data_IF_187571061974
#
_entry.id   IF_187571061974
#
_cell.length_a   1.000
_cell.length_b   1.000
_cell.length_c   1.000
_cell.angle_alpha   90.00
_cell.angle_beta   90.00
_cell.angle_gamma   90.00
#
_symmetry.space_group_name_H-M   'P 1'
#
loop_
_entity.id
_entity.type
_entity.pdbx_description
1 polymer ?
#
# COMPACT_ATOMS: atom_id res chain seq x y z
N UNK A 1 -9.68 -31.20 -29.65
CA UNK A 1 -10.02 -30.95 -28.17
C UNK A 1 -9.39 -30.42 -27.62
N UNK A 2 -9.86 -29.32 -26.66
CA UNK A 2 -9.15 -28.82 -25.50
C UNK A 2 -8.45 -30.03 -24.65
N UNK A 3 -7.15 -30.24 -24.19
CA UNK A 3 -6.90 -30.89 -23.81
C UNK A 3 -7.10 -30.64 -22.00
N UNK A 4 -8.32 -31.43 -21.67
CA UNK A 4 -9.34 -30.75 -20.45
C UNK A 4 -8.39 -31.28 -19.13
N UNK A 5 -6.76 -32.12 -19.36
CA UNK A 5 -6.11 -32.51 -18.56
C UNK A 5 -5.14 -31.31 -18.10
N UNK A 6 -4.23 -30.79 -18.80
CA UNK A 6 -3.56 -29.52 -19.09
C UNK A 6 -4.45 -28.57 -18.21
N UNK A 7 -5.74 -27.93 -19.00
CA UNK A 7 -6.44 -26.86 -18.61
C UNK A 7 -6.75 -27.25 -16.44
N UNK A 8 -7.25 -28.28 -16.51
CA UNK A 8 -6.94 -28.49 -14.97
C UNK A 8 -5.89 -28.89 -13.89
N UNK A 9 -4.32 -29.03 -14.73
CA UNK A 9 -3.28 -28.83 -14.72
C UNK A 9 -3.24 -27.15 -14.07
N UNK A 10 -3.46 -26.09 -14.83
CA UNK A 10 -3.22 -24.67 -15.01
C UNK A 10 -3.95 -24.40 -14.21
N UNK A 11 -4.96 -24.74 -13.79
CA UNK A 11 -6.27 -24.35 -13.03
C UNK A 11 -5.32 -24.73 -11.24
N UNK A 12 -4.78 -25.89 -11.06
CA UNK A 12 -4.40 -26.11 -9.90
C UNK A 12 -3.14 -25.31 -9.40
N UNK A 13 -2.66 -24.89 -10.58
CA UNK A 13 -0.99 -24.09 -9.92
C UNK A 13 -1.80 -22.71 -9.63
N UNK A 14 -2.80 -22.15 -10.86
CA UNK A 14 -3.48 -21.28 -9.85
C UNK A 14 -3.77 -20.73 -8.65
N UNK A 15 -4.38 -21.91 -8.14
CA UNK A 15 -5.18 -22.24 -6.97
C UNK A 15 -3.65 -22.30 -6.02
N UNK A 16 -2.70 -22.75 -6.47
CA UNK A 16 -1.55 -22.93 -5.62
C UNK A 16 -0.93 -21.47 -5.45
N UNK A 17 -0.37 -21.06 -6.58
CA UNK A 17 0.02 -19.27 -6.35
C UNK A 17 -0.88 -18.81 -5.35
N UNK A 18 -2.52 -18.56 -5.54
CA UNK A 18 -3.00 -17.86 -4.69
C UNK A 18 -3.04 -18.28 -3.18
N UNK A 19 -2.90 -19.55 -3.16
CA UNK A 19 -2.70 -19.76 -1.46
C UNK A 19 -1.42 -19.49 -0.95
N UNK A 20 -0.21 -19.84 -1.83
CA UNK A 20 1.40 -19.05 -1.28
C UNK A 20 1.09 -17.78 -1.27
N UNK A 21 0.57 -17.00 -2.11
CA UNK A 21 0.45 -15.63 -1.85
C UNK A 21 0.02 -15.07 -0.87
N UNK A 22 -1.29 -15.48 -0.28
CA UNK A 22 -2.68 -15.18 0.97
C UNK A 22 -1.28 -16.02 2.09
N UNK A 23 -0.45 -16.71 2.50
CA UNK A 23 0.69 -17.17 3.55
C UNK A 23 1.79 -15.98 3.18
N UNK A 24 1.58 -15.33 2.08
CA UNK A 24 3.50 -14.42 2.13
C UNK A 24 4.33 -15.49 1.40
N UNK A 25 4.17 -16.79 1.48
CA UNK A 25 4.98 -17.97 0.34
C UNK A 25 5.66 -16.99 -0.72
N UNK A 26 6.00 -16.19 -0.74
CA UNK A 26 6.34 -14.84 -2.17
C UNK A 26 7.44 -16.11 -2.91
N UNK A 27 8.29 -16.77 -2.77
CA UNK A 27 9.41 -17.63 -3.20
C UNK A 27 8.48 -18.71 -3.86
N UNK A 28 7.85 -19.60 -2.92
CA UNK A 28 7.38 -20.69 -3.83
C UNK A 28 6.16 -20.04 -4.69
N UNK A 29 5.32 -18.98 -4.51
CA UNK A 29 4.46 -18.43 -4.95
C UNK A 29 5.26 -18.43 -6.31
N UNK A 30 6.01 -17.78 -6.64
CA UNK A 30 7.53 -17.24 -7.81
C UNK A 30 7.69 -18.99 -8.40
N UNK A 31 8.17 -20.15 -7.60
CA UNK A 31 8.73 -20.71 -8.45
C UNK A 31 7.06 -21.76 -8.76
N UNK A 32 6.22 -21.64 -8.07
CA UNK A 32 4.91 -21.91 -8.99
C UNK A 32 4.32 -21.32 -10.42
N UNK A 33 4.26 -19.63 -10.45
CA UNK A 33 4.60 -18.98 -11.24
C UNK A 33 4.83 -19.35 -12.21
N UNK A 34 6.15 -19.38 -12.20
CA UNK A 34 7.71 -19.73 -13.45
C UNK A 34 6.92 -21.00 -13.55
N UNK A 35 5.97 -21.95 -13.54
CA UNK A 35 5.92 -23.00 -13.86
C UNK A 35 4.32 -22.94 -14.65
N UNK A 36 3.80 -22.65 -14.25
CA UNK A 36 2.68 -22.13 -15.18
C UNK A 36 2.63 -21.19 -15.97
N UNK A 37 3.80 -20.57 -16.25
CA UNK A 37 4.15 -19.96 -17.47
C UNK A 37 4.66 -20.78 -18.91
N UNK A 38 5.90 -21.84 -17.98
CA UNK A 38 6.16 -22.58 -19.02
C UNK A 38 5.22 -23.47 -19.68
N UNK A 39 4.28 -23.93 -18.60
CA UNK A 39 3.14 -25.34 -18.53
C UNK A 39 2.15 -24.01 -20.01
N UNK A 40 1.75 -23.13 -19.46
CA UNK A 40 0.60 -22.08 -20.94
C UNK A 40 1.43 -22.18 -22.28
N UNK A 41 2.45 -21.60 -21.96
CA UNK A 41 3.55 -21.66 -23.08
C UNK A 41 3.94 -22.69 -24.09
N UNK A 42 3.96 -24.04 -23.16
CA UNK A 42 3.92 -25.47 -23.81
C UNK A 42 2.38 -26.01 -24.19
N UNK A 43 1.35 -25.25 -23.86
CA UNK A 43 -0.09 -25.67 -24.35
C UNK A 43 -0.63 -24.66 -24.94
N UNK A 44 -0.36 -23.75 -25.21
CA UNK A 44 -0.95 -22.61 -26.20
C UNK A 44 -0.01 -22.24 -27.31
N UNK A 45 1.31 -22.73 -27.13
CA UNK A 45 2.43 -22.21 -27.84
C UNK A 45 3.45 -20.80 -27.97
N UNK A 46 4.79 -21.17 -27.37
CA UNK A 46 5.48 -20.63 -27.14
C UNK A 46 5.51 -18.97 -28.00
N UNK A 47 5.29 -18.56 -28.93
CA UNK A 47 5.11 -17.75 -29.93
C UNK A 47 3.71 -17.22 -30.08
N UNK A 48 2.65 -17.51 -29.31
CA UNK A 48 1.28 -17.66 -29.52
C UNK A 48 1.04 -16.80 -28.41
N UNK A 49 0.58 -15.10 -28.43
CA UNK A 49 -0.24 -14.01 -28.01
C UNK A 49 -1.64 -14.81 -27.26
N UNK A 50 -1.73 -15.65 -25.83
CA UNK A 50 -2.67 -16.01 -25.24
C UNK A 50 -2.74 -15.35 -24.02
N UNK A 51 -4.42 -15.02 -23.50
CA UNK A 51 -4.56 -14.51 -22.11
C UNK A 51 -4.12 -15.20 -20.88
N UNK A 52 -4.24 -16.50 -20.91
CA UNK A 52 -3.73 -16.95 -19.69
C UNK A 52 -2.42 -17.24 -19.70
N UNK A 53 -1.79 -17.47 -21.23
CA UNK A 53 -0.16 -17.00 -21.13
C UNK A 53 0.13 -15.41 -20.19
N UNK A 54 -0.34 -14.68 -20.61
CA UNK A 54 -0.04 -13.40 -20.05
C UNK A 54 -0.34 -13.27 -18.32
N UNK A 55 -1.31 -13.73 -18.46
CA UNK A 55 -2.27 -13.91 -17.17
C UNK A 55 -0.92 -14.64 -16.30
N UNK A 56 0.19 -15.88 -16.79
CA UNK A 56 0.96 -16.29 -16.12
C UNK A 56 2.32 -15.17 -16.03
N UNK A 57 2.51 -14.43 -17.11
CA UNK A 57 3.70 -13.47 -16.87
C UNK A 57 3.22 -12.46 -15.50
N UNK A 58 1.71 -12.06 -15.78
CA UNK A 58 1.51 -11.13 -14.85
C UNK A 58 1.95 -11.55 -13.41
N UNK A 59 1.45 -13.12 -13.03
CA UNK A 59 1.56 -13.74 -11.82
C UNK A 59 3.54 -13.78 -11.75
N UNK A 60 3.96 -13.84 -12.74
CA UNK A 60 5.53 -13.48 -12.57
C UNK A 60 6.29 -12.47 -12.12
N UNK A 61 5.60 -11.58 -12.81
CA UNK A 61 5.94 -10.21 -12.32
C UNK A 61 5.56 -9.76 -11.03
N UNK A 62 3.99 -10.00 -10.39
CA UNK A 62 4.03 -9.96 -9.28
C UNK A 62 4.75 -10.51 -8.30
N UNK A 63 5.05 -11.50 -8.53
CA UNK A 63 6.25 -12.42 -7.25
C UNK A 63 7.25 -11.74 -7.59
N UNK A 64 7.93 -11.34 -8.50
CA UNK A 64 9.07 -10.58 -8.36
C UNK A 64 9.11 -9.07 -7.92
N UNK A 65 8.42 -8.62 -8.27
CA UNK A 65 7.72 -7.45 -7.39
C UNK A 65 7.89 -7.32 -5.62
N UNK A 66 6.91 -8.45 -5.24
CA UNK A 66 7.18 -8.52 -3.85
C UNK A 66 8.38 -8.61 -3.17
N UNK A 67 8.95 -10.00 -4.02
CA UNK A 67 10.88 -10.21 -3.76
C UNK A 67 11.69 -8.64 -3.79
N UNK A 68 11.02 -7.80 -4.46
CA UNK A 68 11.95 -6.83 -4.79
C UNK A 68 13.05 -6.61 -5.98
N UNK A 69 12.94 -7.58 -6.54
CA UNK A 69 13.39 -7.59 -8.22
C UNK A 69 12.56 -6.67 -9.08
N UNK A 70 12.62 -5.65 -9.23
CA UNK A 70 12.65 -4.28 -10.07
C UNK A 70 12.10 -4.55 -11.37
N UNK A 71 13.37 -5.11 -11.43
CA UNK A 71 13.80 -5.24 -13.44
C UNK A 71 12.96 -6.07 -14.03
N UNK A 72 12.86 -7.42 -13.18
CA UNK A 72 12.58 -9.07 -13.60
C UNK A 72 10.74 -8.25 -13.76
N UNK A 73 10.52 -7.91 -12.45
CA UNK A 73 9.12 -7.48 -12.62
C UNK A 73 8.19 -6.81 -13.51
N UNK A 74 9.06 -5.64 -14.40
CA UNK A 74 9.04 -4.93 -15.13
C UNK A 74 8.60 -5.76 -16.85
N UNK A 75 9.80 -6.41 -16.89
CA UNK A 75 9.58 -6.69 -17.55
C UNK A 75 8.53 -7.76 -18.11
N UNK A 76 8.22 -8.83 -16.88
CA UNK A 76 7.06 -9.64 -17.09
C UNK A 76 6.07 -8.57 -17.01
N UNK A 77 5.48 -7.53 -16.41
CA UNK A 77 4.22 -7.10 -16.80
C UNK A 77 3.97 -6.20 -18.31
N UNK A 78 5.46 -5.72 -18.84
CA UNK A 78 5.21 -5.22 -20.03
C UNK A 78 5.03 -6.10 -20.95
N UNK A 79 5.56 -7.11 -20.93
CA UNK A 79 5.40 -8.73 -21.56
C UNK A 79 3.95 -9.00 -21.67
N UNK A 80 2.91 -8.95 -20.58
CA UNK A 80 1.89 -9.19 -19.97
C UNK A 80 0.84 -8.29 -21.01
N UNK A 81 1.35 -7.08 -20.75
CA UNK A 81 0.38 -5.73 -20.94
C UNK A 81 0.26 -5.65 -22.27
N UNK A 82 1.18 -6.17 -23.31
CA UNK A 82 1.79 -6.12 -24.79
C UNK A 82 0.96 -7.12 -25.04
N UNK A 83 0.58 -8.39 -24.64
CA UNK A 83 -0.42 -9.41 -25.21
C UNK A 83 -1.52 -9.16 -24.74
N UNK A 84 -2.08 -8.50 -23.59
CA UNK A 84 -3.91 -8.23 -23.45
C UNK A 84 -4.22 -7.19 -24.79
N UNK A 85 -3.14 -5.93 -24.60
CA UNK A 85 -3.07 -5.42 -25.82
C UNK A 85 -3.59 -6.00 -27.31
N UNK A 86 -2.67 -6.49 -27.63
CA UNK A 86 -3.21 -7.23 -28.55
C UNK A 86 -4.30 -7.97 -28.99
N UNK A 87 -4.37 -8.83 -28.01
CA UNK A 87 -4.92 -10.21 -28.31
C UNK A 87 -6.87 -9.63 -27.23
N UNK A 88 -7.11 -8.90 -26.38
CA UNK A 88 -7.83 -8.31 -25.82
C UNK A 88 -8.25 -6.86 -26.33
N UNK A 89 -7.40 -6.35 -26.76
CA UNK A 89 -7.83 -4.52 -26.90
C UNK A 89 -7.27 -4.05 -25.40
N UNK A 90 -7.11 -2.37 -25.93
CA UNK A 90 -6.45 -1.38 -24.90
C UNK A 90 -7.41 -1.16 -23.87
N UNK A 91 -8.85 -1.19 -23.86
CA UNK A 91 -10.03 -1.23 -23.36
C UNK A 91 -10.67 -1.92 -22.39
N UNK A 92 -9.76 -3.36 -22.65
CA UNK A 92 -9.94 -4.54 -21.63
C UNK A 92 -9.41 -4.29 -20.25
N UNK A 93 -10.42 -4.62 -19.29
CA UNK A 93 -9.99 -4.83 -17.70
C UNK A 93 -8.58 -5.39 -17.57
N UNK A 94 -8.13 -7.11 -17.94
CA UNK A 94 -7.16 -6.99 -18.05
C UNK A 94 -5.55 -6.22 -18.49
N UNK A 95 -5.99 -5.12 -19.71
CA UNK A 95 -4.97 -4.47 -19.86
C UNK A 95 -5.04 -3.13 -18.65
N UNK A 96 -6.07 -2.96 -17.93
CA UNK A 96 -5.82 -2.15 -17.26
C UNK A 96 -5.52 -2.58 -15.80
N UNK A 97 -5.59 -3.75 -15.62
CA UNK A 97 -4.47 -4.72 -14.60
C UNK A 97 -3.62 -4.59 -14.59
N UNK A 98 -2.94 -4.92 -15.94
CA UNK A 98 -1.39 -4.41 -16.03
C UNK A 98 -1.04 -3.45 -16.20
N UNK A 99 -1.43 -2.15 -16.11
CA UNK A 99 -0.82 -0.65 -16.19
C UNK A 99 -0.94 -0.73 -14.60
N UNK A 100 -2.08 -0.73 -14.12
CA UNK A 100 -2.19 -0.57 -12.38
C UNK A 100 -0.77 -1.11 -11.82
N UNK A 101 -0.51 -2.09 -12.31
CA UNK A 101 0.50 -3.20 -11.41
C UNK A 101 1.78 -2.36 -11.74
N UNK A 102 2.27 -1.82 -12.90
CA UNK A 102 3.22 -1.11 -13.68
C UNK A 102 3.67 -0.01 -12.74
N UNK A 103 1.94 0.51 -12.51
CA UNK A 103 2.35 1.81 -11.39
C UNK A 103 2.30 1.46 -10.34
N UNK A 104 2.30 0.33 -9.69
CA UNK A 104 2.28 0.11 -8.45
C UNK A 104 3.82 0.05 -8.11
N UNK A 105 4.61 -0.95 -9.62
CA UNK A 105 5.82 -1.37 -9.63
C UNK A 105 7.06 -0.15 -9.16
N UNK A 106 6.40 0.91 -10.10
CA UNK A 106 7.29 2.12 -9.90
C UNK A 106 7.35 2.46 -8.60
N UNK A 107 5.82 2.78 -8.09
CA UNK A 107 5.90 2.98 -6.66
C UNK A 107 6.55 2.49 -5.85
N UNK A 108 6.28 0.92 -5.69
CA UNK A 108 7.78 -0.21 -4.79
C UNK A 108 8.60 0.00 -4.67
N UNK A 109 9.42 0.32 -6.48
CA UNK A 109 10.88 0.61 -6.55
C UNK A 109 11.44 2.21 -6.18
N UNK A 110 10.36 3.15 -5.93
CA UNK A 110 10.64 4.26 -5.15
C UNK A 110 11.06 4.11 -3.65
N UNK A 111 10.24 3.19 -3.12
CA UNK A 111 10.02 3.15 -1.83
C UNK A 111 11.37 2.09 -1.29
N UNK A 112 11.52 1.42 -2.02
CA UNK A 112 12.77 0.15 -1.30
C UNK A 112 14.02 0.65 -2.02
N UNK A 113 14.19 0.52 -3.26
CA UNK A 113 15.62 0.94 -4.31
C UNK A 113 15.91 2.33 -3.41
N UNK A 114 17.14 1.55 -2.16
CA UNK A 114 17.61 3.12 -1.75
C UNK A 114 18.65 3.91 -2.74
N UNK A 115 19.08 2.82 -4.04
CA UNK A 115 20.15 3.56 -5.27
C UNK A 115 19.67 4.80 -5.66
N UNK A 116 18.52 4.92 -5.98
CA UNK A 116 17.30 6.02 -6.78
C UNK A 116 17.35 6.96 -6.40
N UNK A 117 18.24 8.13 -6.90
CA UNK A 117 18.44 9.57 -6.89
C UNK A 117 17.03 10.16 -6.89
N UNK A 118 16.76 11.51 -6.08
CA UNK A 118 15.21 12.40 -6.23
C UNK A 118 14.87 12.35 -7.71
N UNK A 119 15.51 12.33 -8.69
CA UNK A 119 14.94 12.83 -9.90
C UNK A 119 14.15 11.56 -10.88
N UNK A 120 15.53 10.43 -10.41
CA UNK A 120 14.90 8.97 -10.62
C UNK A 120 13.48 8.76 -9.92
N UNK A 121 13.62 8.90 -8.76
CA UNK A 121 12.15 8.43 -7.82
C UNK A 121 10.89 9.63 -8.45
N UNK A 122 11.53 11.17 -9.26
CA UNK A 122 10.59 11.29 -9.21
C UNK A 122 10.09 11.22 -10.72
N UNK A 123 10.79 11.02 -11.65
CA UNK A 123 10.42 9.97 -12.97
C UNK A 123 9.88 8.69 -12.65
N UNK A 124 9.98 8.22 -12.16
CA UNK A 124 9.08 6.87 -11.62
C UNK A 124 7.85 7.00 -11.16
N UNK A 125 7.68 8.35 -10.15
CA UNK A 125 6.59 8.57 -9.74
C UNK A 125 5.46 9.27 -10.70
N UNK A 126 6.19 10.23 -11.76
CA UNK A 126 5.77 10.40 -13.04
C UNK A 126 5.01 9.61 -13.97
N UNK A 127 5.66 8.60 -14.11
CA UNK A 127 5.66 7.51 -14.97
C UNK A 127 4.39 6.57 -14.38
N UNK A 128 4.31 6.22 -12.83
CA UNK A 128 3.43 5.48 -12.16
C UNK A 128 2.01 6.19 -12.13
N UNK A 129 1.90 8.42 -12.26
CA UNK A 129 0.66 8.17 -12.20
C UNK A 129 0.08 8.43 -13.73
N UNK A 130 0.53 8.40 -14.63
CA UNK A 130 0.62 8.19 -16.14
C UNK A 130 -0.64 6.38 -16.22
N UNK A 131 0.77 5.39 -15.41
CA UNK A 131 -0.26 4.08 -15.79
C UNK A 131 -0.99 3.95 -14.95
N UNK A 132 -1.18 4.94 -13.65
CA UNK A 132 -2.33 4.12 -12.98
C UNK A 132 -3.79 5.03 -13.32
N UNK A 133 -3.79 6.36 -14.17
CA UNK A 133 -4.46 7.16 -14.82
C UNK A 133 -5.07 6.46 -16.04
N UNK A 134 -4.11 6.22 -16.87
CA UNK A 134 -4.73 4.71 -17.72
C UNK A 134 -5.33 3.71 -17.58
N UNK A 135 -4.90 3.20 -16.54
CA UNK A 135 -5.83 1.98 -15.58
C UNK A 135 -7.01 2.21 -15.17
N UNK A 136 -6.92 3.77 -14.37
CA UNK A 136 -8.18 4.31 -13.87
C UNK A 136 -9.35 5.00 -15.23
N UNK A 137 -9.11 4.91 -16.22
CA UNK A 137 -9.95 5.33 -17.63
C UNK A 137 -10.91 4.58 -17.84
N UNK A 138 -10.02 2.98 -18.05
CA UNK A 138 -10.39 1.78 -18.36
C UNK A 138 -11.20 1.14 -17.95
N UNK A 139 -10.86 1.13 -16.32
CA UNK A 139 -11.93 0.66 -15.33
C UNK A 139 -12.63 1.15 -14.55
N UNK A 140 -13.10 2.85 -15.13
CA UNK A 140 -14.31 3.04 -14.75
C UNK A 140 -15.31 2.88 -15.99
N UNK A 141 -14.83 3.24 -17.38
CA UNK A 141 -15.47 2.46 -18.51
C UNK A 141 -16.08 1.28 -18.13
N UNK A 142 -15.28 -0.06 -17.91
CA UNK A 142 -15.41 -1.38 -18.07
C UNK A 142 -16.18 -1.57 -16.94
N UNK A 143 -15.77 -1.12 -15.65
CA UNK A 143 -16.01 -1.53 -14.33
C UNK A 143 -17.15 -1.34 -13.60
N UNK A 144 -16.99 0.35 -13.77
CA UNK A 144 -17.52 1.33 -13.24
C UNK A 144 -17.10 1.77 -11.79
N UNK A 145 -17.29 3.08 -10.89
CA UNK A 145 -16.65 3.48 -10.25
C UNK A 145 -16.47 2.80 -9.11
N UNK A 146 -17.51 1.60 -8.57
CA UNK A 146 -17.84 1.46 -7.39
C UNK A 146 -16.88 -0.32 -7.46
N UNK A 147 -16.28 -0.36 -8.63
CA UNK A 147 -15.97 -2.15 -8.61
C UNK A 147 -14.44 -1.63 -7.75
N UNK A 148 -14.40 -2.86 -7.29
CA UNK A 148 -12.86 -2.78 -6.07
C UNK A 148 -11.28 -3.18 -6.68
N UNK A 149 -11.47 -2.78 -7.87
CA UNK A 149 -10.57 -2.65 -8.81
C UNK A 149 -10.15 -0.96 -9.52
N UNK A 150 -11.30 -0.63 -9.57
CA UNK A 150 -11.27 1.27 -10.13
C UNK A 150 -11.14 1.38 -8.76
N UNK A 151 -11.58 1.47 -7.30
CA UNK A 151 -11.07 1.54 -5.94
C UNK A 151 -9.81 1.97 -5.86
N UNK A 152 -9.02 0.43 -5.74
CA UNK A 152 -8.00 0.17 -5.75
C UNK A 152 -6.76 1.30 -6.73
N UNK A 153 -7.37 1.67 -7.49
CA UNK A 153 -6.42 2.19 -9.02
C UNK A 153 -6.50 3.62 -8.06
N UNK A 154 -7.38 4.00 -8.00
CA UNK A 154 -8.05 5.49 -6.95
C UNK A 154 -7.17 6.11 -6.45
N UNK A 155 -7.45 5.15 -4.83
CA UNK A 155 -6.06 4.89 -4.07
C UNK A 155 -4.86 5.07 -3.96
N UNK A 156 -4.24 4.15 -5.14
CA UNK A 156 -3.27 4.25 -5.54
C UNK A 156 -2.70 5.19 -6.43
N UNK A 157 -3.70 6.20 -7.06
CA UNK A 157 -3.14 8.28 -7.54
C UNK A 157 -3.04 9.05 -6.81
N UNK A 158 -4.04 8.76 -5.55
CA UNK A 158 -4.18 9.65 -4.37
C UNK A 158 -2.82 9.39 -3.84
N UNK A 159 -2.37 7.82 -3.05
CA UNK A 159 -1.29 8.06 -2.42
C UNK A 159 0.50 8.18 -3.69
N UNK A 160 -0.42 8.14 -5.24
CA UNK A 160 1.03 8.54 -6.30
C UNK A 160 1.01 10.25 -5.78
N UNK A 161 -0.01 10.82 -5.88
CA UNK A 161 0.15 12.13 -5.93
C UNK A 161 0.42 12.72 -4.82
N UNK A 162 0.00 12.03 -3.17
CA UNK A 162 1.23 12.69 -2.06
C UNK A 162 2.44 12.55 -2.39
N UNK A 163 3.04 11.29 -3.19
CA UNK A 163 4.20 10.89 -3.08
C UNK A 163 5.04 11.99 -3.99
N UNK A 164 4.74 12.76 -5.63
CA UNK A 164 4.72 13.36 -5.94
C UNK A 164 5.16 14.57 -5.44
N UNK A 165 4.30 14.90 -4.33
CA UNK A 165 4.49 16.43 -3.43
C UNK A 165 5.60 16.04 -2.92
N UNK A 166 5.46 15.09 -2.36
CA UNK A 166 7.01 15.04 -1.24
C UNK A 166 8.09 14.90 -1.87
N UNK A 167 8.22 14.42 -3.34
CA UNK A 167 9.43 14.27 -3.86
C UNK A 167 9.65 15.62 -4.77
N UNK A 168 9.02 16.82 -4.85
CA UNK A 168 8.93 18.54 -4.92
C UNK A 168 9.07 18.90 -3.31
N UNK A 169 9.40 18.57 -2.46
CA UNK A 169 10.18 19.03 -1.25
C UNK A 169 11.22 18.40 -0.66
N UNK A 170 11.94 18.96 -0.13
CA UNK A 170 13.42 18.82 0.13
C UNK A 170 13.33 18.31 1.84
N UNK A 171 13.61 17.47 1.82
CA UNK A 171 14.19 16.80 3.32
C UNK A 171 15.32 17.48 3.96
N UNK A 172 15.23 18.57 5.13
CA UNK A 172 16.01 19.18 5.83
C UNK A 172 16.04 18.36 6.97
N UNK A 173 17.01 18.31 7.62
CA UNK A 173 17.46 17.95 9.12
C UNK A 173 17.69 19.56 9.85
N UNK A 174 16.96 19.37 10.87
CA UNK A 174 17.13 20.52 12.27
C UNK A 174 17.46 20.13 13.57
N UNK A 175 19.02 20.15 13.59
CA UNK A 175 19.64 20.32 14.74
C UNK A 175 18.95 21.24 15.79
N UNK A 176 17.80 20.52 16.81
CA UNK A 176 17.61 21.69 17.86
C UNK A 176 18.24 21.42 18.75
N UNK A 177 19.27 22.74 19.04
CA UNK A 177 20.36 22.73 20.47
C UNK A 177 19.83 21.93 21.45
N UNK A 178 20.28 21.15 22.03
CA UNK A 178 19.48 20.19 23.16
C UNK A 178 18.76 18.74 23.42
N UNK A 179 18.81 18.69 21.82
CA UNK A 179 17.62 17.22 21.84
C UNK A 179 19.39 16.27 21.05
N UNK A 180 19.25 15.24 21.65
CA UNK A 180 20.09 13.86 20.81
C UNK A 180 19.21 13.31 19.47
N UNK A 181 18.16 13.83 19.30
CA UNK A 181 17.76 13.17 18.13
C UNK A 181 17.70 14.63 16.91
N UNK A 182 18.07 14.29 15.65
CA UNK A 182 18.29 14.88 14.65
C UNK A 182 16.52 14.90 14.15
N UNK A 183 16.46 15.91 13.48
CA UNK A 183 14.59 15.96 13.38
C UNK A 183 14.67 16.23 11.83
N UNK A 184 13.90 15.28 11.20
CA UNK A 184 13.25 15.40 9.28
C UNK A 184 12.04 16.06 9.05
N UNK A 185 12.25 17.39 8.43
CA UNK A 185 10.88 17.84 8.18
C UNK A 185 10.89 18.68 6.41
N UNK A 186 10.11 18.22 5.82
CA UNK A 186 9.92 18.39 4.76
C UNK A 186 9.36 20.41 4.27
N UNK A 187 10.31 20.72 3.29
CA UNK A 187 9.92 21.56 2.85
C UNK A 187 10.19 21.87 1.34
N UNK A 188 9.00 22.68 0.90
CA UNK A 188 8.51 23.17 -0.47
C UNK A 188 9.18 23.30 -1.22
N UNK A 189 9.52 22.83 -2.32
CA UNK A 189 10.67 22.73 -3.47
C UNK A 189 9.36 24.32 -4.78
N UNK A 190 7.98 23.80 -4.69
CA UNK A 190 7.36 24.80 -5.63
C UNK A 190 6.77 25.40 -4.75
N UNK A 191 6.40 26.70 -5.56
CA UNK A 191 4.76 27.03 -5.06
C UNK A 191 4.08 26.22 -4.04
N UNK A 192 3.67 27.22 -2.86
CA UNK A 192 2.85 27.09 -2.11
C UNK A 192 1.49 26.30 -2.53
N UNK A 193 1.32 27.44 -3.00
CA UNK A 193 -0.64 26.84 -3.47
C UNK A 193 -0.86 25.71 -4.63
N UNK A 194 0.23 26.01 -5.12
CA UNK A 194 0.60 24.66 -6.50
C UNK A 194 0.39 23.29 -5.30
N UNK A 195 1.66 23.24 -4.56
CA UNK A 195 1.90 22.07 -3.19
C UNK A 195 0.29 21.79 -2.81
N UNK A 196 -0.11 22.79 -1.87
CA UNK A 196 -1.94 22.74 -1.62
C UNK A 196 -2.71 22.14 -2.16
N UNK A 197 -2.76 22.41 -3.24
CA UNK A 197 -3.85 22.05 -4.65
C UNK A 197 -3.46 20.34 -5.04
N UNK A 198 -2.27 19.95 -5.43
CA UNK A 198 -1.80 18.40 -5.28
C UNK A 198 -2.19 17.52 -4.04
N UNK A 199 -1.89 18.32 -2.68
CA UNK A 199 -2.31 17.52 -1.35
C UNK A 199 -3.85 17.27 -1.42
N UNK A 200 -4.90 18.51 -1.91
CA UNK A 200 -6.04 18.33 -1.97
C UNK A 200 -6.43 16.94 -2.59
N UNK A 201 -6.14 17.45 -3.74
CA UNK A 201 -6.20 16.33 -5.53
C UNK A 201 -5.86 14.86 -4.25
N UNK A 202 -4.65 14.66 -3.86
CA UNK A 202 -4.34 13.50 -3.33
C UNK A 202 -5.48 13.12 -2.10
N UNK A 203 -5.72 13.35 -1.17
CA UNK A 203 -6.72 13.76 0.05
C UNK A 203 -7.90 13.01 -0.82
N UNK A 204 -8.69 13.96 -1.82
CA UNK A 204 -10.01 13.77 -2.37
C UNK A 204 -9.82 12.13 -2.73
N UNK A 205 -8.63 11.97 -3.80
CA UNK A 205 -8.85 10.32 -4.57
C UNK A 205 -9.14 9.04 -2.96
N UNK A 206 -8.05 9.66 -2.18
CA UNK A 206 -8.42 8.62 -0.81
C UNK A 206 -9.17 8.80 -0.02
N UNK A 207 -9.50 9.43 0.26
CA UNK A 207 -11.04 9.29 1.35
C UNK A 207 -12.07 8.85 0.51
N UNK A 208 -12.29 9.30 -1.02
CA UNK A 208 -13.30 8.65 -1.39
C UNK A 208 -13.11 7.11 -1.87
N UNK A 209 -12.08 6.78 -1.92
CA UNK A 209 -11.79 5.67 -2.01
C UNK A 209 -12.00 4.52 -0.78
N UNK A 210 -11.36 5.38 0.05
CA UNK A 210 -12.30 4.84 1.51
C UNK A 210 -13.64 4.52 1.42
N UNK A 211 -13.89 5.74 1.54
CA UNK A 211 -15.33 5.84 1.52
C UNK A 211 -16.54 4.60 0.75
N UNK A 212 -15.99 4.62 -0.73
CA UNK A 212 -17.08 3.31 -1.54
C UNK A 212 -16.31 2.10 -1.09
N UNK A 213 -14.95 1.85 -1.00
CA UNK A 213 -14.82 0.98 0.11
C UNK A 213 -15.54 0.48 1.09
N UNK A 214 -16.13 0.96 2.02
CA UNK A 214 -16.70 0.79 2.97
C UNK A 214 -18.05 1.08 2.46
N UNK A 215 -18.35 1.20 1.70
CA UNK A 215 -20.14 1.44 1.69
C UNK A 215 -20.56 -0.04 0.65
N UNK A 216 -19.42 -0.05 0.05
CA UNK A 216 -19.28 -1.42 -1.00
C UNK A 216 -18.06 -2.65 -0.97
N UNK A 217 -18.95 -2.78 0.60
CA UNK A 217 -17.86 -4.19 0.95
C UNK A 217 -17.47 -5.26 0.23
N UNK A 218 -16.23 -5.62 -0.56
CA UNK A 218 -16.17 -6.69 -0.93
C UNK A 218 -15.22 -7.77 -0.55
N UNK A 219 -15.51 -8.80 0.04
CA UNK A 219 -14.55 -9.99 0.57
C UNK A 219 -15.19 -10.55 1.68
N UNK A 220 -14.34 -11.12 2.73
CA UNK A 220 -14.00 -11.32 3.88
C UNK A 220 -14.66 -10.41 4.85
N UNK A 221 -15.57 -9.93 5.86
CA UNK A 221 -15.98 -9.43 6.58
C UNK A 221 -15.42 -9.67 8.32
N UNK A 222 -15.05 -8.97 8.85
CA UNK A 222 -14.78 -8.94 10.52
C UNK A 222 -16.36 -9.93 11.05
N UNK A 223 -16.52 -10.85 11.74
CA UNK A 223 -17.73 -10.95 12.05
C UNK A 223 -18.46 -10.65 13.66
N UNK A 224 -19.08 -9.34 13.12
CA UNK A 224 -19.76 -8.94 14.38
C UNK A 224 -20.47 -9.84 14.90
N UNK A 225 -20.18 -10.15 16.08
CA UNK A 225 -20.93 -10.78 17.46
C UNK A 225 -22.15 -10.04 18.13
N UNK A 226 -21.91 -9.18 17.70
CA UNK A 226 -22.68 -7.96 18.59
C UNK A 226 -23.57 -7.50 17.56
N UNK A 227 -25.24 -7.81 17.50
CA UNK A 227 -26.51 -7.14 17.07
C UNK A 227 -26.50 -6.96 15.86
N UNK A 228 -27.58 -8.41 15.24
CA UNK A 228 -28.29 -8.67 13.53
C UNK A 228 -29.48 -7.77 14.29
N UNK A 229 -30.06 -6.60 14.26
CA UNK A 229 -31.41 -6.69 13.82
C UNK A 229 -31.39 -5.16 13.11
N UNK A 230 -31.83 -5.38 11.94
CA UNK A 230 -33.11 -4.65 10.74
C UNK A 230 -31.73 -3.20 10.44
N UNK A 231 -31.74 -3.61 8.97
CA UNK A 231 -31.62 -2.57 7.58
C UNK A 231 -31.92 -3.48 6.30
N UNK A 232 -33.16 -3.96 6.24
CA UNK A 232 -33.60 -4.31 5.24
C UNK A 232 -34.45 -2.80 5.03
N UNK A 233 -33.70 -1.92 3.56
CA UNK A 233 -34.41 -1.51 2.60
C UNK A 233 -33.12 -1.00 1.80
N UNK A 234 -33.03 -1.77 0.97
CA UNK A 234 -32.71 -0.92 -0.64
C UNK A 234 -33.29 -1.72 -1.83
N UNK A 235 -33.94 -1.63 -2.43
CA UNK A 235 -35.01 -2.50 -3.51
C UNK A 235 -34.66 -1.33 -4.56
N UNK A 236 -34.14 -1.74 -5.89
CA UNK A 236 -34.40 -1.51 -7.21
C UNK A 236 -34.76 -0.19 -7.40
N UNK A 237 -33.57 0.54 -8.60
CA UNK A 237 -34.11 0.80 -9.49
C UNK A 237 -32.61 2.25 -10.55
N UNK A 238 -32.10 1.14 -11.87
CA UNK A 238 -31.28 1.68 -12.60
C UNK A 238 -30.61 3.28 -12.74
N UNK A 239 -29.74 3.57 -13.51
CA UNK A 239 -29.70 4.30 -14.11
C UNK A 239 -28.25 5.39 -14.09
N UNK A 240 -27.17 4.79 -14.42
CA UNK A 240 -25.57 5.33 -14.96
C UNK A 240 -26.14 6.91 -15.15
N UNK A 241 -24.93 7.83 -14.99
CA UNK A 241 -24.53 8.72 -15.77
C UNK A 241 -25.67 10.46 -15.14
N UNK A 242 -25.34 10.14 -13.66
CA UNK A 242 -26.05 11.44 -12.63
C UNK A 242 -25.51 11.51 -11.48
N UNK A 243 -24.25 10.66 -11.08
CA UNK A 243 -23.60 10.40 -9.65
C UNK A 243 -22.35 11.65 -9.57
N UNK A 244 -21.97 11.92 -10.84
CA UNK A 244 -20.64 12.86 -10.74
C UNK A 244 -20.44 14.10 -9.84
N UNK A 245 -21.76 14.57 -9.61
CA UNK A 245 -22.48 16.23 -9.14
C UNK A 245 -22.97 15.72 -8.30
N UNK A 246 -23.11 15.05 -7.44
CA UNK A 246 -23.45 14.64 -6.29
C UNK A 246 -22.65 14.31 -5.20
N UNK A 247 -21.44 13.64 -5.76
CA UNK A 247 -20.31 13.87 -4.44
C UNK A 247 -19.39 14.86 -4.08
N UNK A 248 -19.68 16.18 -4.91
CA UNK A 248 -18.79 17.04 -5.12
C UNK A 248 -19.72 17.95 -3.19
N UNK A 249 -21.23 17.22 -3.33
CA UNK A 249 -21.49 18.01 -1.73
C UNK A 249 -21.94 17.17 -1.07
N UNK A 250 -20.86 15.71 -0.66
CA UNK A 250 -20.33 15.45 0.45
C UNK A 250 -18.74 15.37 0.82
N UNK A 251 -18.13 16.52 0.63
CA UNK A 251 -16.74 16.10 1.62
C UNK A 251 -16.90 16.42 3.23
N UNK A 252 -17.07 15.18 4.00
CA UNK A 252 -17.68 15.48 5.15
C UNK A 252 -15.93 15.62 5.75
N UNK A 253 -15.87 16.85 6.17
CA UNK A 253 -14.54 17.01 7.31
C UNK A 253 -15.16 17.23 8.46
N UNK A 254 -15.75 16.21 9.30
CA UNK A 254 -16.53 15.69 9.90
C UNK A 254 -15.90 14.85 10.83
N UNK A 255 -14.91 15.29 11.61
CA UNK A 255 -14.31 14.31 12.79
C UNK A 255 -14.96 14.16 13.75
N UNK A 256 -15.28 12.80 13.55
CA UNK A 256 -16.33 11.66 14.46
C UNK A 256 -17.23 10.61 13.81
N UNK A 257 -17.17 10.73 12.61
CA UNK A 257 -17.96 9.07 11.88
C UNK A 257 -16.79 8.54 12.06
N UNK A 258 -17.29 7.07 12.87
CA UNK A 258 -16.36 6.13 13.16
C UNK A 258 -16.42 5.14 11.96
N UNK A 259 -15.60 5.26 10.70
CA UNK A 259 -15.60 4.22 9.84
C UNK A 259 -15.83 3.05 10.03
N UNK A 260 -16.21 2.21 9.78
CA UNK A 260 -16.73 0.47 9.79
C UNK A 260 -15.94 0.02 8.81
N UNK A 261 -14.37 -0.15 9.38
CA UNK A 261 -13.45 -0.80 8.39
C UNK A 261 -14.21 -2.08 8.93
N UNK A 262 -13.91 -3.32 8.04
CA UNK A 262 -14.39 -4.38 8.12
C UNK A 262 -14.07 -5.62 7.44
N UNK A 263 -13.41 -4.97 6.29
CA UNK A 263 -12.96 -6.04 4.84
C UNK A 263 -11.56 -5.40 5.32
N UNK A 264 -10.58 -6.67 3.84
CA UNK A 264 -9.21 -5.77 4.18
C UNK A 264 -9.16 -5.30 2.79
N UNK A 265 -9.96 -4.97 1.80
CA UNK A 265 -10.08 -3.99 0.75
C UNK A 265 -10.28 -2.40 1.47
N UNK A 266 -11.06 -2.29 2.54
CA UNK A 266 -11.52 -0.96 3.11
C UNK A 266 -9.99 -0.63 4.52
N UNK A 267 -9.55 -1.74 4.67
CA UNK A 267 -8.35 -1.64 5.23
C UNK A 267 -7.15 -1.01 4.73
N UNK A 268 -6.92 -1.37 3.49
CA UNK A 268 -5.87 -0.99 2.56
C UNK A 268 -6.11 0.50 1.82
N UNK A 269 -6.93 0.78 1.89
CA UNK A 269 -7.66 2.01 1.61
C UNK A 269 -7.58 2.80 2.26
N UNK A 270 -7.84 2.87 3.80
CA UNK A 270 -7.72 2.99 5.28
C UNK A 270 -5.79 3.34 5.09
N UNK A 271 -5.18 2.56 5.16
CA UNK A 271 -3.58 2.49 5.24
C UNK A 271 -3.12 3.52 4.53
N UNK A 272 -3.28 3.78 3.53
CA UNK A 272 -3.32 4.60 2.42
C UNK A 272 -3.73 5.98 2.59
N UNK A 273 -4.72 6.47 3.36
CA UNK A 273 -5.09 7.51 3.86
C UNK A 273 -4.48 8.13 5.34
N UNK A 274 -4.06 7.02 6.11
CA UNK A 274 -3.40 7.23 7.36
C UNK A 274 -1.73 7.19 6.78
N UNK A 275 -1.13 7.31 6.00
CA UNK A 275 0.14 7.25 5.41
C UNK A 275 0.20 8.61 4.52
N UNK A 276 -0.92 9.37 3.89
CA UNK A 276 -0.97 10.45 3.30
C UNK A 276 -1.20 11.96 4.71
N UNK A 277 -2.19 10.82 5.52
CA UNK A 277 -2.31 12.33 6.57
C UNK A 277 -0.86 12.53 7.19
N UNK A 278 -0.20 11.16 8.13
CA UNK A 278 1.02 10.90 8.41
C UNK A 278 1.86 11.95 7.76
N UNK A 279 2.15 11.67 6.38
CA UNK A 279 3.16 12.82 5.79
C UNK A 279 2.07 14.17 5.04
N UNK A 280 1.10 14.58 5.28
CA UNK A 280 0.54 15.86 5.77
C UNK A 280 1.06 16.29 6.49
N UNK A 281 0.72 15.97 7.65
CA UNK A 281 1.38 16.67 8.90
C UNK A 281 2.58 17.05 8.86
N UNK A 282 3.73 16.43 8.72
CA UNK A 282 5.05 16.26 8.67
C UNK A 282 5.29 17.84 7.59
N UNK A 283 4.70 17.96 6.80
CA UNK A 283 4.84 19.22 6.18
C UNK A 283 4.41 20.61 6.79
N UNK A 284 3.67 20.46 7.89
CA UNK A 284 2.60 21.74 8.39
C UNK A 284 3.67 22.19 9.42
N UNK A 285 3.50 23.49 10.12
CA UNK A 285 3.69 24.03 10.93
C UNK A 285 3.59 23.07 12.63
N UNK A 286 4.53 23.08 13.43
CA UNK A 286 4.58 22.11 14.74
C UNK A 286 3.42 22.76 15.25
N UNK A 287 3.26 23.56 15.80
CA UNK A 287 2.05 24.02 16.65
C UNK A 287 0.79 24.36 15.81
N UNK A 288 0.51 24.12 14.66
CA UNK A 288 -0.68 24.08 13.63
C UNK A 288 -1.86 22.92 14.39
N UNK A 289 -2.87 23.67 14.59
CA UNK A 289 -3.49 22.10 14.80
C UNK A 289 -4.32 21.03 13.88
N UNK A 290 -4.13 21.76 12.96
CA UNK A 290 -4.10 20.72 11.05
C UNK A 290 -3.01 19.54 11.90
N UNK A 291 -1.73 19.71 12.32
CA UNK A 291 -1.06 18.84 12.44
C UNK A 291 -1.43 17.75 13.27
N UNK A 292 -1.50 18.47 14.28
CA UNK A 292 -2.28 17.70 15.75
C UNK A 292 -3.74 16.58 14.84
N UNK A 293 -4.81 17.07 14.31
CA UNK A 293 -5.38 16.52 13.46
C UNK A 293 -5.08 15.65 12.58
N UNK A 294 -4.33 15.42 11.67
CA UNK A 294 -3.95 14.62 10.31
C UNK A 294 -3.07 13.66 11.42
N UNK A 295 -2.68 13.63 12.51
CA UNK A 295 -1.79 11.96 12.99
C UNK A 295 -2.86 11.59 14.16
N UNK A 296 -3.54 12.18 15.12
CA UNK A 296 -4.80 11.49 15.55
C UNK A 296 -5.46 10.49 14.18
N UNK A 297 -6.01 11.27 13.58
CA UNK A 297 -7.22 10.54 12.50
C UNK A 297 -5.94 9.95 11.79
N UNK A 298 -4.90 9.71 11.59
CA UNK A 298 -3.91 8.89 11.03
C UNK A 298 -3.64 7.31 11.72
N UNK A 299 -3.61 7.67 13.12
CA UNK A 299 -3.60 7.16 14.66
C UNK A 299 -4.66 6.02 14.49
N UNK A 300 -6.10 6.42 14.34
CA UNK A 300 -7.11 5.65 14.53
C UNK A 300 -7.01 5.30 12.91
N UNK A 301 -7.27 5.89 12.12
CA UNK A 301 -7.31 4.46 10.79
C UNK A 301 -6.07 3.54 11.23
N UNK A 302 -4.66 3.99 11.23
CA UNK A 302 -3.77 2.54 11.71
C UNK A 302 -4.46 1.55 12.73
N UNK A 303 -5.27 2.08 13.88
CA UNK A 303 -5.55 0.94 14.96
C UNK A 303 -6.57 0.38 14.21
N UNK A 304 -7.12 0.75 13.90
CA UNK A 304 -8.61 -0.26 13.17
C UNK A 304 -8.24 -1.08 11.66
N UNK A 305 -7.07 -0.54 10.99
CA UNK A 305 -6.59 -1.18 9.50
C UNK A 305 -5.90 -2.61 10.80
N UNK A 306 -5.29 -2.57 11.76
CA UNK A 306 -4.34 -3.49 12.35
C UNK A 306 -5.34 -4.30 13.24
N UNK A 307 -6.70 -4.10 13.47
CA UNK A 307 -7.32 -4.74 14.38
C UNK A 307 -8.28 -5.71 12.84
N UNK A 308 -8.31 -5.36 12.27
CA UNK A 308 -9.10 -5.56 11.30
C UNK A 308 -8.00 -6.51 10.60
N UNK A 309 -6.49 -6.43 9.54
CA UNK A 309 -5.92 -7.18 9.37
C UNK A 309 -5.52 -8.35 10.77
N UNK A 310 -5.27 -8.09 11.91
CA UNK A 310 -5.35 -9.46 13.07
C UNK A 310 -6.16 -10.55 12.95
N UNK A 311 -7.28 -10.05 12.26
CA UNK A 311 -8.42 -11.11 12.67
C UNK A 311 -9.09 -11.73 11.18
N UNK A 312 -8.11 -11.24 10.09
CA UNK A 312 -8.06 -12.00 9.11
C UNK A 312 -7.33 -12.43 8.57
N UNK A 313 -6.47 -11.80 9.05
CA UNK A 313 -4.59 -12.45 8.12
C UNK A 313 -3.82 -13.35 9.22
N UNK A 314 -3.11 -14.03 8.63
CA UNK A 314 -1.95 -14.96 9.93
C UNK A 314 -1.27 -13.93 10.61
N UNK A 315 -0.62 -13.93 11.55
CA UNK A 315 -0.25 -13.61 12.66
C UNK A 315 1.26 -13.14 12.52
N UNK A 316 1.51 -13.63 11.39
CA UNK A 316 3.36 -13.51 10.24
C UNK A 316 2.99 -13.25 8.91
N UNK A 317 1.77 -12.59 8.74
CA UNK A 317 1.39 -12.25 7.23
C UNK A 317 2.10 -10.77 6.96
N UNK A 318 2.97 -10.45 6.10
CA UNK A 318 3.89 -9.35 5.60
C UNK A 318 2.80 -7.99 5.72
N UNK A 319 1.51 -8.07 5.22
CA UNK A 319 0.70 -6.77 5.29
C UNK A 319 0.52 -6.52 7.00
N UNK A 320 0.44 -6.91 8.05
CA UNK A 320 0.48 -6.91 9.44
C UNK A 320 1.49 -6.56 10.04
N UNK A 321 2.85 -6.80 9.42
CA UNK A 321 4.29 -6.55 9.87
C UNK A 321 4.05 -5.26 9.31
N UNK A 322 3.45 -4.67 8.33
CA UNK A 322 3.65 -3.55 7.28
C UNK A 322 3.01 -2.27 8.15
N UNK A 323 1.75 -2.93 8.60
CA UNK A 323 0.75 -1.68 9.45
C UNK A 323 1.22 -1.87 10.72
N UNK A 324 1.89 -2.84 11.68
CA UNK A 324 2.03 -2.54 13.09
C UNK A 324 3.77 -1.42 13.29
N UNK A 325 4.39 -1.96 11.91
CA UNK A 325 5.73 -0.86 11.72
C UNK A 325 5.28 0.49 11.82
N UNK A 326 4.05 0.61 10.35
CA UNK A 326 4.08 2.00 10.20
C UNK A 326 2.96 2.72 11.45
N UNK A 327 2.60 2.30 12.30
CA UNK A 327 1.81 2.49 13.89
C UNK A 327 2.40 3.02 14.50
N UNK A 328 3.85 2.07 14.94
CA UNK A 328 4.84 2.42 15.42
C UNK A 328 5.47 3.62 15.45
N UNK A 329 6.14 4.25 14.35
CA UNK A 329 6.50 4.87 13.77
C UNK A 329 5.70 6.05 13.64
N UNK A 330 4.06 6.62 13.56
CA UNK A 330 3.24 7.06 13.59
C UNK A 330 3.20 7.68 15.71
N UNK A 331 3.44 6.22 16.11
CA UNK A 331 3.11 6.62 17.93
C UNK A 331 4.29 7.09 18.03
N UNK A 332 5.61 7.21 17.64
CA UNK A 332 7.10 7.77 17.76
C UNK A 332 6.54 9.39 17.52
N UNK A 333 6.52 9.49 16.46
CA UNK A 333 6.24 11.18 16.35
C UNK A 333 5.31 11.66 17.15
N UNK A 334 3.63 10.73 17.58
CA UNK A 334 2.98 11.45 18.32
C UNK A 334 3.91 11.57 19.71
N UNK A 335 4.49 10.28 20.20
CA UNK A 335 5.21 10.91 21.45
C UNK A 335 6.23 12.09 21.43
N UNK A 336 6.66 12.79 20.33
CA UNK A 336 7.41 13.63 20.36
C UNK A 336 7.31 14.74 20.18
N UNK A 337 5.24 14.53 20.16
CA UNK A 337 4.44 16.22 19.48
C UNK A 337 4.93 17.51 20.70
N UNK A 338 5.22 18.40 21.07
CA UNK A 338 5.80 19.30 22.21
C UNK A 338 4.61 19.67 22.29
N UNK A 339 4.44 19.62 23.98
CA UNK A 339 2.66 20.57 24.82
C UNK A 339 3.11 21.74 24.93
N UNK A 340 2.03 22.27 24.00
CA UNK A 340 2.20 23.73 23.86
C UNK A 340 1.83 24.37 25.69
N UNK A 341 3.08 25.04 26.00
CA UNK A 341 3.23 25.35 27.48
C UNK A 341 3.61 23.97 28.70
N UNK A 342 3.56 24.53 29.36
CA UNK A 342 3.94 23.71 31.10
C UNK A 342 2.64 21.91 30.44
N UNK A 343 3.21 21.33 30.10
CA UNK A 343 2.23 19.94 29.73
C UNK A 343 1.73 19.68 30.86
N UNK A 344 0.40 19.40 31.07
CA UNK A 344 -0.38 19.13 32.13
C UNK A 344 0.19 18.05 32.08
N UNK A 345 0.34 17.00 33.60
CA UNK A 345 0.51 15.87 33.65
C UNK A 345 -0.50 14.81 32.57
N UNK A 346 -1.46 14.99 32.00
CA UNK A 346 -2.54 14.31 31.18
C UNK A 346 -1.31 14.10 30.08
N UNK A 347 -0.95 15.10 29.33
CA UNK A 347 -0.39 15.19 27.97
C UNK A 347 1.00 14.37 27.76
N UNK A 348 1.68 14.70 29.33
CA UNK A 348 3.28 13.79 29.79
C UNK A 348 2.95 12.42 29.56
N UNK A 349 1.66 11.83 30.17
CA UNK A 349 1.06 10.81 30.37
C UNK A 349 0.50 10.06 29.30
N UNK A 350 0.09 10.84 28.04
CA UNK A 350 -0.28 10.56 26.99
C UNK A 350 0.83 10.14 25.53
N UNK A 351 2.09 10.92 25.94
CA UNK A 351 2.98 10.77 25.04
C UNK A 351 3.90 9.43 25.30
N UNK A 352 3.88 9.35 27.40
CA UNK A 352 4.30 8.13 27.41
C UNK A 352 3.43 6.92 27.01
N UNK A 353 2.37 6.72 26.85
CA UNK A 353 1.97 6.20 26.27
C UNK A 353 2.35 5.60 24.97
N UNK A 354 1.94 6.70 23.76
CA UNK A 354 2.68 6.48 22.79
C UNK A 354 3.78 5.66 22.50
N UNK A 355 4.69 6.28 23.42
CA UNK A 355 5.55 5.27 23.35
C UNK A 355 6.02 3.79 23.79
N UNK A 356 5.36 3.67 24.91
CA UNK A 356 5.16 2.49 25.30
C UNK A 356 4.44 1.37 24.22
N UNK A 357 3.47 2.37 23.57
CA UNK A 357 2.83 1.52 22.39
C UNK A 357 3.61 0.87 21.40
N UNK A 358 4.60 1.86 20.65
CA UNK A 358 5.02 2.23 19.83
C UNK A 358 6.19 0.79 20.47
N UNK A 359 7.19 0.79 20.79
CA UNK A 359 8.36 0.03 21.07
C UNK A 359 7.38 -1.54 21.90
N UNK A 360 6.10 -1.46 22.17
CA UNK A 360 5.32 -2.90 22.47
C UNK A 360 5.18 -3.67 21.20
N UNK A 361 4.76 -2.39 20.35
CA UNK A 361 4.87 -2.80 18.79
C UNK A 361 5.94 -3.50 17.90
N UNK A 362 7.14 -2.75 18.25
CA UNK A 362 8.01 -3.12 17.59
C UNK A 362 9.14 -4.39 18.17
N UNK A 363 8.46 -4.37 19.81
CA UNK A 363 8.74 -6.18 20.39
C UNK A 363 7.88 -6.96 19.41
N UNK A 364 6.74 -6.88 19.46
CA UNK A 364 5.96 -7.74 18.66
C UNK A 364 6.58 -8.32 17.25
N UNK A 365 7.23 -7.64 16.65
CA UNK A 365 7.92 -7.46 15.09
C UNK A 365 8.97 -8.41 15.21
N UNK A 366 9.61 -8.22 16.11
CA UNK A 366 10.60 -8.72 16.70
C UNK A 366 10.42 -10.41 16.94
N UNK A 367 9.50 -10.68 17.84
CA UNK A 367 9.31 -12.02 18.16
C UNK A 367 8.10 -13.03 17.39
N UNK A 368 8.25 -12.46 16.53
CA UNK A 368 7.23 -13.30 15.22
C UNK A 368 7.66 -13.36 14.27
N UNK A 369 8.82 -12.31 13.42
CA UNK A 369 9.26 -12.40 12.13
C UNK A 369 10.35 -13.24 12.05
N UNK A 370 10.24 -14.03 11.64
CA UNK A 370 11.02 -15.54 11.07
C UNK A 370 11.70 -15.21 9.69
N UNK A 371 13.31 -14.45 9.65
CA UNK A 371 13.80 -14.02 8.49
C UNK A 371 13.57 -15.15 7.14
N UNK A 372 13.46 -15.14 6.48
CA UNK A 372 13.13 -15.85 4.89
C UNK A 372 14.86 -16.07 4.68
N UNK A 373 15.42 -17.42 5.10
CA UNK A 373 16.22 -18.28 4.70
C UNK A 373 17.46 -17.32 4.39
N UNK A 374 18.32 -16.54 5.29
CA UNK A 374 19.43 -16.31 5.44
C UNK A 374 20.53 -17.51 6.17
N UNK A 375 21.12 -18.02 5.78
CA UNK A 375 21.82 -18.85 6.66
C UNK A 375 22.21 -17.97 8.15
N UNK A 376 21.86 -18.06 9.17
CA UNK A 376 22.08 -17.76 10.30
C UNK A 376 23.80 -18.03 11.08
N UNK A 377 24.86 -18.71 10.56
CA UNK A 377 25.82 -18.72 11.26
C UNK A 377 26.76 -17.49 10.24
N UNK A 378 26.05 -16.70 9.60
CA UNK A 378 26.65 -15.37 9.39
C UNK A 378 26.33 -14.26 10.23
N UNK A 379 25.15 -14.45 11.28
CA UNK A 379 24.79 -13.06 11.88
C UNK A 379 25.69 -13.40 13.46
N UNK A 380 26.08 -14.20 13.79
CA UNK A 380 26.79 -14.03 15.17
C UNK A 380 28.12 -13.32 15.21
N UNK A 381 28.46 -13.39 14.27
CA UNK A 381 29.85 -12.61 13.67
C UNK A 381 29.68 -10.73 13.33
N UNK A 382 28.38 -10.63 13.27
CA UNK A 382 28.47 -9.48 12.87
C UNK A 382 27.22 -8.28 13.76
N UNK A 383 27.05 -8.60 14.59
CA UNK A 383 26.13 -8.23 16.29
C UNK A 383 26.65 -7.70 16.73
N UNK A 384 26.40 -6.22 16.94
CA UNK A 384 27.38 -5.49 18.21
C UNK A 384 26.03 -5.24 19.31
N UNK A 385 26.45 -5.51 20.25
CA UNK A 385 25.76 -5.53 21.64
C UNK A 385 24.54 -4.69 21.89
N UNK A 386 24.07 -3.41 20.79
CA UNK A 386 23.88 -2.62 21.02
C UNK A 386 22.13 -2.27 20.12
N UNK A 387 21.49 -2.96 21.34
CA UNK A 387 19.84 -3.18 20.24
C UNK A 387 19.28 -2.10 19.81
N UNK A 388 19.64 -0.66 19.77
CA UNK A 388 19.18 0.42 18.91
C UNK A 388 20.29 0.03 17.49
N UNK A 389 21.66 -0.29 16.82
CA UNK A 389 21.75 -1.10 15.68
C UNK A 389 21.32 -2.60 14.87
N UNK A 390 20.68 -2.97 16.12
CA UNK A 390 20.27 -4.07 15.51
C UNK A 390 18.90 -4.21 14.68
N UNK A 391 18.05 -2.76 15.03
CA UNK A 391 17.21 -2.35 14.19
C UNK A 391 17.24 -1.93 12.80
N UNK A 392 18.31 -1.18 12.33
CA UNK A 392 19.14 -0.45 11.53
C UNK A 392 19.17 -1.38 10.60
N UNK A 393 20.20 -2.98 11.27
CA UNK A 393 20.61 -3.69 10.13
C UNK A 393 19.51 -4.74 9.60
N UNK A 394 18.31 -4.92 10.82
CA UNK A 394 17.06 -5.57 10.20
C UNK A 394 16.24 -4.89 9.19
N UNK A 395 16.05 -3.82 8.84
CA UNK A 395 15.62 -2.77 8.18
C UNK A 395 16.79 -2.54 6.99
N UNK A 396 17.98 -2.15 6.92
CA UNK A 396 18.90 -1.98 5.98
C UNK A 396 19.06 -2.99 4.85
N UNK A 397 18.85 -4.90 5.68
CA UNK A 397 18.89 -6.16 4.76
C UNK A 397 17.40 -6.34 4.37
N UNK A 398 16.03 -5.31 4.32
CA UNK A 398 15.21 -5.02 3.72
C UNK A 398 15.23 -3.84 2.37
N UNK A 399 16.62 -3.79 2.23
CA UNK A 399 17.28 -2.67 0.98
C UNK A 399 18.50 -2.85 0.63
N UNK A 400 18.77 -4.28 0.59
CA UNK A 400 20.01 -4.25 -0.14
C UNK A 400 20.28 -6.25 0.22
N UNK A 401 19.92 -6.66 -1.18
CA UNK A 401 20.91 -7.71 -1.73
C UNK A 401 21.87 -6.79 -2.87
N UNK A 402 23.34 -6.47 -2.44
CA UNK A 402 24.35 -5.43 -3.60
C UNK A 402 25.22 -6.81 -3.34
N UNK A 403 25.71 -6.93 -4.87
CA UNK A 403 27.11 -7.21 -4.44
C UNK A 403 27.06 -8.82 -5.47
N UNK A 404 27.08 -8.40 -7.02
CA UNK A 404 28.60 -8.31 -7.91
C UNK A 404 28.05 -7.70 -8.97
#
# INVERSE_FOLDING_TARGET
MPDKDAELRLADLQATITEEYKRGNFTNALATSQDLLKQTQQHFGYNVDHPATASAMNNVGLMHKLLGNFTEARQHYVAAMRVYASVCGRDHASYAMTLHNLGNLNKSQVHFDASLKATDRLSLVESALEYLEEAYAVRIAELGVEHPHTIATRSAIGSTLAAQVLYQHKLVENNTEGSEKIRKQYVALNPQQITEQQWRAAEEHLRESLQTAIDNPRGKQIKNNQHRKNSNKFRKNGGGVKHIKQLQNKIPGNPGSSFSITTLSAASAAQNLAVFLKSLAMTMDEDSPGRKYNLYEAKDLYENVQQVRTQLLPSDHPDLYATKYSLAELLEVLAAVPSSGEGTDKEQEERQRHQESADALRQEIIDTYDPPNKKLEEIDSLVPNDESQRIEIVVEKTKGTQNH
#
